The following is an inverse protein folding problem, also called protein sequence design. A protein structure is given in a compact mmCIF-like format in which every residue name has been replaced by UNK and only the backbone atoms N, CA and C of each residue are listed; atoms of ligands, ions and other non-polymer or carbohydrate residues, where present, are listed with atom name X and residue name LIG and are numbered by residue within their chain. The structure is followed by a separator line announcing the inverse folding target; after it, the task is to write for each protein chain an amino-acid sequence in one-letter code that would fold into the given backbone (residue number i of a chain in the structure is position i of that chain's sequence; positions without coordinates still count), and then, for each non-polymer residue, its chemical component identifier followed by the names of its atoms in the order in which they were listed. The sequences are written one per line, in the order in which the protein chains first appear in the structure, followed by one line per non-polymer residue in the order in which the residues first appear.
data_IF_390599757112
#
_entry.id   IF_390599757112
#
_cell.length_a   1.000
_cell.length_b   1.000
_cell.length_c   1.000
_cell.angle_alpha   90.00
_cell.angle_beta   90.00
_cell.angle_gamma   90.00
#
_symmetry.space_group_name_H-M   'P 1'
#
loop_
_entity.id
_entity.type
_entity.pdbx_description
1 polymer ?
#
# COMPACT_ATOMS: atom_id res chain seq x y z
N UNK A 1 72.90 -19.48 -5.07
CA UNK A 1 71.67 -18.81 -4.75
C UNK A 1 70.78 -19.52 -4.69
N UNK A 2 69.99 -19.67 -3.05
CA UNK A 2 68.91 -20.57 -3.18
C UNK A 2 67.46 -19.77 -3.16
N UNK A 3 66.56 -19.59 -3.61
CA UNK A 3 65.41 -19.27 -3.76
C UNK A 3 64.62 -19.38 -2.37
N UNK A 4 64.47 -18.34 -1.92
CA UNK A 4 63.37 -17.83 -1.07
C UNK A 4 61.93 -18.22 -0.95
N UNK A 5 61.65 -19.29 -0.12
CA UNK A 5 60.23 -19.91 -0.22
C UNK A 5 59.73 -18.61 0.72
N UNK A 6 59.00 -17.89 0.52
CA UNK A 6 57.72 -17.14 1.15
C UNK A 6 56.92 -18.53 1.44
N UNK A 7 56.95 -18.94 2.69
CA UNK A 7 55.59 -19.69 2.97
C UNK A 7 54.48 -18.85 3.34
N UNK A 8 53.15 -18.91 1.96
CA UNK A 8 52.01 -18.60 2.45
C UNK A 8 51.66 -19.32 3.48
N UNK A 9 51.49 -18.84 4.48
CA UNK A 9 50.68 -19.35 5.85
C UNK A 9 49.49 -19.26 5.76
N UNK A 10 48.82 -20.05 5.17
CA UNK A 10 47.30 -20.60 4.64
C UNK A 10 46.82 -20.40 6.77
N UNK A 11 46.33 -19.79 6.82
CA UNK A 11 45.78 -20.21 8.52
C UNK A 11 44.35 -21.39 8.33
N UNK A 12 44.82 -22.09 9.22
CA UNK A 12 43.94 -23.83 9.00
C UNK A 12 43.13 -23.44 10.19
N UNK A 13 41.77 -23.30 9.50
CA UNK A 13 40.79 -23.02 10.64
C UNK A 13 40.86 -24.21 11.51
N UNK A 14 40.75 -24.97 11.07
CA UNK A 14 40.71 -26.05 12.14
C UNK A 14 41.51 -25.89 13.70
N UNK A 15 43.12 -25.41 13.34
CA UNK A 15 44.11 -25.55 14.30
C UNK A 15 43.73 -24.02 14.74
N UNK A 16 43.11 -23.01 14.19
CA UNK A 16 42.37 -21.93 14.96
C UNK A 16 41.04 -22.74 16.36
N UNK A 17 40.04 -23.32 15.33
CA UNK A 17 39.01 -24.03 16.38
C UNK A 17 39.23 -24.54 17.43
N UNK A 18 40.79 -25.66 17.59
CA UNK A 18 41.94 -26.32 18.55
C UNK A 18 41.57 -25.17 19.58
N UNK A 19 42.62 -24.44 18.92
CA UNK A 19 43.10 -23.07 19.68
C UNK A 19 41.95 -22.83 20.86
N UNK A 20 40.65 -22.38 20.15
CA UNK A 20 39.83 -22.38 21.24
C UNK A 20 39.05 -22.80 21.96
N UNK A 21 39.11 -24.29 21.47
CA UNK A 21 38.29 -25.18 22.16
C UNK A 21 39.52 -25.77 23.29
N UNK A 22 40.95 -25.77 23.36
CA UNK A 22 42.13 -25.79 24.44
C UNK A 22 41.96 -25.08 25.21
N UNK A 23 41.87 -23.66 25.12
CA UNK A 23 41.33 -22.24 25.82
C UNK A 23 40.01 -22.00 26.40
N UNK A 24 39.07 -23.34 26.17
CA UNK A 24 37.70 -22.90 26.84
C UNK A 24 37.38 -22.37 28.26
N UNK A 25 38.47 -23.03 29.16
CA UNK A 25 37.84 -22.51 30.63
C UNK A 25 38.31 -20.82 30.49
N UNK A 26 39.43 -20.08 30.28
CA UNK A 26 39.18 -18.80 30.03
C UNK A 26 38.51 -18.27 29.86
N UNK A 27 37.58 -18.85 28.50
CA UNK A 27 36.64 -18.28 28.01
C UNK A 27 35.06 -17.91 28.47
N UNK A 28 34.97 -19.43 29.59
CA UNK A 28 33.72 -19.56 30.34
C UNK A 28 33.99 -18.43 31.40
N UNK A 29 35.37 -18.58 31.97
CA UNK A 29 35.45 -17.29 32.93
C UNK A 29 35.07 -16.19 32.61
N UNK A 30 35.58 -15.27 31.97
CA UNK A 30 35.57 -14.15 31.16
C UNK A 30 33.94 -14.10 30.83
N UNK A 31 33.44 -15.10 30.41
CA UNK A 31 31.55 -15.09 30.13
C UNK A 31 30.97 -15.06 31.39
N UNK A 32 31.68 -15.83 32.44
CA UNK A 32 30.94 -15.78 33.48
C UNK A 32 31.16 -14.01 34.64
N UNK A 33 32.53 -13.82 34.34
CA UNK A 33 32.74 -12.74 34.78
C UNK A 33 32.17 -11.56 34.76
N UNK A 34 32.19 -11.05 33.04
CA UNK A 34 31.15 -10.02 32.29
C UNK A 34 29.90 -10.31 32.57
N UNK A 35 29.48 -11.68 32.61
CA UNK A 35 27.74 -11.95 32.87
C UNK A 35 27.71 -11.33 34.48
N UNK A 36 28.20 -11.87 35.01
CA UNK A 36 28.33 -11.26 36.65
C UNK A 36 28.29 -9.91 37.14
N UNK A 37 29.18 -9.20 36.09
CA UNK A 37 29.59 -7.49 36.57
C UNK A 37 28.40 -7.22 35.85
N UNK A 38 28.49 -7.10 34.66
CA UNK A 38 26.94 -6.50 33.91
C UNK A 38 25.80 -7.08 34.49
N UNK A 39 25.20 -7.78 34.87
CA UNK A 39 24.23 -8.30 35.35
C UNK A 39 24.09 -7.78 36.78
N UNK A 40 25.40 -7.57 37.54
CA UNK A 40 25.41 -7.17 38.95
C UNK A 40 25.16 -6.04 38.52
N UNK A 41 25.91 -5.12 38.20
CA UNK A 41 25.80 -3.48 38.09
C UNK A 41 24.22 -3.13 37.48
N UNK A 42 23.63 -4.02 36.67
CA UNK A 42 22.48 -3.65 36.11
C UNK A 42 21.07 -3.82 37.09
N UNK A 43 21.18 -4.99 37.99
CA UNK A 43 20.45 -4.96 39.12
C UNK A 43 20.40 -3.80 40.05
N UNK A 44 22.03 -3.42 40.54
CA UNK A 44 22.38 -2.62 41.68
C UNK A 44 21.89 -1.16 40.95
N UNK A 45 21.91 -0.70 40.26
CA UNK A 45 21.40 0.05 39.17
C UNK A 45 19.77 0.67 39.22
N UNK A 46 18.92 -0.77 38.92
CA UNK A 46 17.74 -0.83 38.69
C UNK A 46 17.39 -0.62 40.22
N UNK A 47 17.78 -1.58 41.53
CA UNK A 47 17.42 -1.49 42.72
C UNK A 47 17.75 0.21 43.37
N UNK A 48 18.65 0.89 43.27
CA UNK A 48 19.20 2.36 43.16
C UNK A 48 17.83 3.22 42.90
N UNK A 49 17.69 3.13 41.86
CA UNK A 49 16.96 3.75 41.04
C UNK A 49 15.30 3.78 41.37
N UNK A 50 15.17 2.79 41.75
CA UNK A 50 13.61 2.31 42.22
C UNK A 50 13.38 2.87 43.83
N UNK A 51 14.82 3.54 44.71
CA UNK A 51 14.55 4.06 45.66
C UNK A 51 14.50 5.48 46.08
N UNK A 52 14.98 5.89 44.60
CA UNK A 52 14.78 7.25 43.96
C UNK A 52 13.81 8.22 43.68
N UNK A 53 13.42 8.97 44.63
CA UNK A 53 11.84 9.70 44.41
C UNK A 53 12.50 10.44 43.31
N UNK A 54 12.67 11.10 42.65
CA UNK A 54 13.22 11.45 41.25
C UNK A 54 13.59 10.55 40.43
N UNK A 55 14.01 9.53 40.24
CA UNK A 55 13.83 8.43 39.42
C UNK A 55 12.59 7.63 39.41
N UNK A 56 11.77 7.52 40.31
CA UNK A 56 10.73 7.30 40.35
C UNK A 56 9.30 8.23 39.66
N UNK A 57 9.85 9.10 39.97
CA UNK A 57 8.58 10.43 39.43
C UNK A 57 9.11 10.11 37.84
N UNK A 58 10.27 10.10 37.10
CA UNK A 58 10.44 9.89 36.15
C UNK A 58 10.10 9.08 35.63
N UNK A 59 10.03 7.51 36.14
CA UNK A 59 9.60 6.29 36.02
C UNK A 59 7.75 6.31 35.37
N UNK A 60 7.37 6.86 36.08
CA UNK A 60 5.83 6.90 36.37
C UNK A 60 5.56 8.10 34.78
N UNK A 61 6.45 8.81 34.55
CA UNK A 61 6.01 10.53 34.12
C UNK A 61 6.47 9.15 32.40
N UNK A 62 7.58 8.76 32.43
CA UNK A 62 7.72 7.52 30.83
C UNK A 62 6.25 6.70 30.74
N UNK A 63 6.29 5.81 32.11
CA UNK A 63 5.23 4.68 31.92
C UNK A 63 3.72 5.72 31.19
N UNK A 64 3.33 6.42 32.15
CA UNK A 64 2.33 7.38 31.41
C UNK A 64 2.55 8.24 29.92
N UNK A 65 3.78 8.48 29.24
CA UNK A 65 3.91 8.29 28.26
C UNK A 65 3.87 7.88 26.66
N UNK A 66 4.36 6.06 27.73
CA UNK A 66 4.36 5.10 27.19
C UNK A 66 2.92 4.45 26.67
N UNK A 67 2.08 4.74 28.04
CA UNK A 67 0.61 4.21 28.15
C UNK A 67 -0.07 5.36 26.82
N UNK A 68 0.27 6.54 27.17
CA UNK A 68 -0.79 7.20 26.25
C UNK A 68 -0.42 7.21 24.44
N UNK A 69 0.91 6.84 24.64
CA UNK A 69 1.24 5.90 22.82
C UNK A 69 0.91 5.09 22.54
N UNK A 70 0.49 3.75 23.56
CA UNK A 70 -0.06 2.77 23.36
C UNK A 70 -1.59 2.58 22.99
N UNK A 71 -2.21 3.82 23.91
CA UNK A 71 -3.72 3.88 23.32
C UNK A 71 -3.61 4.42 22.11
N UNK A 72 -2.87 5.67 21.92
CA UNK A 72 -3.21 6.45 20.54
C UNK A 72 -3.06 4.92 19.68
N UNK A 73 -1.73 4.45 19.45
CA UNK A 73 -1.93 3.59 18.64
C UNK A 73 -2.92 2.40 18.47
N UNK A 74 -3.20 1.86 19.40
CA UNK A 74 -4.54 1.25 19.11
C UNK A 74 -5.87 1.54 18.61
N UNK A 75 -6.67 2.94 19.36
CA UNK A 75 -7.13 3.25 18.86
C UNK A 75 -7.12 3.79 17.45
N UNK A 76 -5.80 4.40 17.00
CA UNK A 76 -5.64 4.44 15.86
C UNK A 76 -5.28 2.98 14.71
N UNK A 77 -4.84 2.00 15.12
CA UNK A 77 -5.24 0.28 14.65
C UNK A 77 -6.41 0.05 14.29
N UNK A 78 -7.51 0.36 15.72
CA UNK A 78 -8.79 0.08 15.41
C UNK A 78 -9.50 0.60 14.44
N UNK A 79 -9.41 2.33 14.39
CA UNK A 79 -9.68 2.97 13.35
C UNK A 79 -9.36 2.49 11.46
N UNK A 80 -8.08 2.37 11.53
CA UNK A 80 -7.85 1.58 9.84
C UNK A 80 -8.47 0.52 10.08
N UNK A 81 -8.57 -0.65 11.12
CA UNK A 81 -9.39 -1.79 10.93
C UNK A 81 -10.93 -1.60 10.20
N UNK A 82 -11.32 -0.22 10.99
CA UNK A 82 -12.66 0.05 10.82
C UNK A 82 -13.02 0.25 8.99
N UNK A 83 -12.13 1.30 8.71
CA UNK A 83 -12.24 1.68 7.53
C UNK A 83 -11.84 0.82 6.49
N UNK A 84 -10.96 -0.28 6.65
CA UNK A 84 -10.55 -1.28 5.33
C UNK A 84 -11.94 -2.22 5.64
N UNK A 85 -12.63 -2.62 6.87
CA UNK A 85 -13.59 -2.98 6.68
C UNK A 85 -14.95 -2.70 5.76
N UNK A 86 -14.96 -1.29 5.72
CA UNK A 86 -15.98 -0.39 4.92
C UNK A 86 -15.28 -0.44 3.50
N UNK A 87 -14.66 -0.49 3.27
CA UNK A 87 -13.33 -0.56 1.97
C UNK A 87 -13.51 -2.09 1.45
N UNK A 88 -13.31 -3.21 2.27
CA UNK A 88 -13.58 -4.44 1.56
C UNK A 88 -15.06 -4.39 1.40
N UNK A 89 -16.10 -3.92 2.06
CA UNK A 89 -17.34 -4.29 1.91
C UNK A 89 -17.99 -3.62 0.60
N UNK A 90 -17.53 -1.84 0.40
CA UNK A 90 -17.97 -1.50 -0.77
C UNK A 90 -16.88 -2.14 -1.95
N UNK A 91 -15.86 -2.35 -1.96
CA UNK A 91 -15.21 -3.60 -3.22
C UNK A 91 -16.18 -4.88 -3.63
N UNK A 92 -16.82 -5.43 -2.05
CA UNK A 92 -17.42 -6.77 -2.68
C UNK A 92 -19.05 -6.37 -3.07
N UNK A 93 -19.02 -5.05 -2.81
CA UNK A 93 -20.60 -4.44 -3.35
C UNK A 93 -20.51 -4.14 -4.99
N UNK A 94 -19.56 -3.21 -4.98
CA UNK A 94 -18.94 -3.21 -6.51
C UNK A 94 -18.39 -4.52 -7.22
N UNK A 95 -18.08 -5.34 -6.85
CA UNK A 95 -18.28 -6.35 -7.98
C UNK A 95 -19.23 -7.38 -7.73
N UNK A 96 -20.44 -7.37 -7.22
CA UNK A 96 -21.37 -8.13 -7.11
C UNK A 96 -22.29 -7.69 -7.87
N UNK A 97 -22.20 -5.94 -8.29
CA UNK A 97 -23.86 -5.15 -8.60
C UNK A 97 -23.13 -4.51 -9.73
N UNK A 98 -21.97 -3.78 -10.00
CA UNK A 98 -21.48 -3.46 -11.04
C UNK A 98 -21.56 -3.68 -12.23
N UNK A 99 -22.20 -3.79 -13.40
CA UNK A 99 -22.87 -4.52 -14.61
C UNK A 99 -21.26 -5.26 -15.40
N UNK A 100 -20.32 -3.59 -15.28
CA UNK A 100 -18.98 -3.44 -15.84
C UNK A 100 -18.29 -4.69 -15.48
N UNK A 101 -18.25 -4.97 -14.45
CA UNK A 101 -17.67 -6.00 -13.42
C UNK A 101 -18.43 -7.80 -13.57
N UNK A 102 -19.34 -7.36 -14.15
CA UNK A 102 -20.37 -8.80 -14.51
C UNK A 102 -20.40 -9.34 -16.15
N UNK A 103 -20.34 -8.36 -16.73
CA UNK A 103 -20.25 -8.45 -18.03
C UNK A 103 -19.12 -9.44 -18.52
N UNK A 104 -19.25 -10.36 -19.74
CA UNK A 104 -18.40 -11.13 -20.19
C UNK A 104 -17.39 -10.57 -21.49
N UNK A 105 -15.84 -10.11 -20.94
CA UNK A 105 -15.25 -9.42 -22.23
C UNK A 105 -14.91 -9.92 -23.19
N UNK A 106 -15.57 -11.30 -23.28
CA UNK A 106 -15.43 -11.92 -24.57
C UNK A 106 -17.09 -11.83 -25.85
N UNK A 107 -17.92 -11.19 -25.16
CA UNK A 107 -19.23 -10.91 -25.70
C UNK A 107 -19.74 -9.51 -24.92
N UNK A 108 -19.03 -8.44 -25.40
CA UNK A 108 -19.66 -6.87 -24.92
C UNK A 108 -20.36 -6.65 -25.83
N UNK A 109 -21.57 -5.74 -25.96
CA UNK A 109 -22.13 -5.23 -26.52
C UNK A 109 -21.95 -3.94 -26.67
N UNK A 110 -21.69 -3.14 -27.72
CA UNK A 110 -21.13 -2.19 -27.77
C UNK A 110 -22.52 -0.83 -29.00
N UNK A 111 -23.00 -0.18 -28.13
CA UNK A 111 -23.77 0.85 -29.30
C UNK A 111 -22.49 2.71 -29.52
N UNK A 112 -22.46 2.62 -30.27
CA UNK A 112 -21.60 3.58 -30.78
C UNK A 112 -22.12 4.99 -31.52
N UNK A 113 -22.37 6.22 -31.07
CA UNK A 113 -22.94 7.25 -31.86
C UNK A 113 -22.13 8.22 -31.91
N UNK A 114 -21.67 8.84 -33.62
CA UNK A 114 -20.92 9.85 -33.51
C UNK A 114 -21.57 11.55 -33.96
N UNK A 115 -21.89 12.77 -33.11
CA UNK A 115 -22.56 13.39 -33.40
C UNK A 115 -22.09 14.39 -34.30
N UNK A 116 -21.97 15.36 -35.09
CA UNK A 116 -21.48 16.50 -35.35
C UNK A 116 -22.43 17.81 -35.14
N UNK A 117 -21.41 18.64 -34.21
CA UNK A 117 -21.86 19.69 -34.31
C UNK A 117 -21.42 20.96 -34.83
N UNK A 118 -22.65 22.08 -35.97
CA UNK A 118 -22.50 22.71 -36.79
C UNK A 118 -22.79 23.50 -36.05
N UNK A 119 -22.20 25.08 -36.19
CA UNK A 119 -22.43 26.67 -35.64
C UNK A 119 -22.57 27.41 -36.68
N UNK A 120 -23.47 28.63 -36.87
CA UNK A 120 -22.90 29.47 -37.75
C UNK A 120 -21.46 29.92 -37.79
N UNK A 121 -20.64 29.32 -37.52
CA UNK A 121 -18.93 30.47 -37.71
C UNK A 121 -18.47 29.99 -38.80
N UNK A 122 -18.09 30.81 -39.86
CA UNK A 122 -17.54 30.78 -40.65
C UNK A 122 -16.48 31.80 -40.66
N UNK A 123 -15.59 31.07 -41.09
CA UNK A 123 -14.41 31.91 -41.40
C UNK A 123 -14.39 32.60 -42.80
N UNK A 124 -13.90 34.08 -42.51
CA UNK A 124 -14.00 35.20 -43.29
C UNK A 124 -12.65 35.02 -43.70
N UNK A 125 -12.53 35.21 -45.25
CA UNK A 125 -11.34 35.18 -45.19
C UNK A 125 -10.96 37.05 -45.60
N UNK A 126 -9.78 37.16 -45.62
CA UNK A 126 -9.15 38.74 -45.48
C UNK A 126 -10.00 39.91 -44.74
N UNK A 127 -10.61 39.19 -43.74
CA UNK A 127 -11.15 40.27 -42.36
C UNK A 127 -9.99 40.09 -41.28
N UNK A 128 -9.55 40.73 -40.77
CA UNK A 128 -8.75 41.05 -39.32
C UNK A 128 -9.56 40.42 -38.11
N UNK A 129 -10.96 40.48 -38.18
CA UNK A 129 -11.26 39.88 -37.20
C UNK A 129 -12.17 38.91 -37.13
N UNK A 130 -11.78 37.54 -36.98
CA UNK A 130 -12.95 36.62 -36.84
C UNK A 130 -14.31 36.35 -36.19
N UNK A 131 -15.17 35.83 -36.41
CA UNK A 131 -15.91 35.87 -35.06
C UNK A 131 -15.51 34.40 -34.10
N UNK A 132 -15.89 34.57 -32.88
CA UNK A 132 -15.94 33.35 -32.00
C UNK A 132 -16.14 31.80 -33.01
N UNK A 133 -15.51 31.29 -32.53
CA UNK A 133 -16.17 29.73 -32.96
C UNK A 133 -16.23 29.23 -31.38
N UNK A 134 -17.97 28.66 -31.28
CA UNK A 134 -18.45 28.49 -29.84
C UNK A 134 -18.47 26.98 -30.07
N UNK A 135 -18.18 25.77 -30.71
CA UNK A 135 -18.57 24.47 -31.16
C UNK A 135 -17.83 23.72 -30.19
N UNK A 136 -16.52 23.94 -29.73
CA UNK A 136 -15.81 23.27 -28.21
C UNK A 136 -16.70 23.29 -27.03
N UNK A 137 -17.03 24.84 -26.66
CA UNK A 137 -17.95 25.29 -25.86
C UNK A 137 -19.20 24.47 -25.66
N UNK A 138 -19.91 24.36 -26.87
CA UNK A 138 -21.07 23.50 -26.99
C UNK A 138 -21.13 22.09 -27.11
N UNK A 139 -20.02 21.57 -27.35
CA UNK A 139 -19.38 20.33 -27.37
C UNK A 139 -18.86 20.06 -26.27
N UNK A 140 -18.51 20.49 -25.32
CA UNK A 140 -18.46 20.66 -23.42
C UNK A 140 -19.78 20.63 -23.06
N UNK A 141 -20.44 21.42 -23.22
CA UNK A 141 -22.09 21.38 -23.04
C UNK A 141 -22.57 20.15 -22.77
N UNK A 142 -22.67 19.71 -23.81
CA UNK A 142 -23.56 18.89 -24.17
C UNK A 142 -22.85 17.38 -23.72
N UNK A 143 -21.58 17.35 -23.44
CA UNK A 143 -20.51 16.39 -22.28
C UNK A 143 -20.85 16.36 -21.17
N UNK A 144 -20.70 17.76 -20.37
CA UNK A 144 -21.51 18.26 -19.45
C UNK A 144 -22.95 17.62 -18.65
N UNK A 145 -23.63 18.14 -20.04
CA UNK A 145 -25.36 17.44 -19.70
C UNK A 145 -25.45 15.60 -19.64
N UNK A 146 -24.70 15.27 -19.96
CA UNK A 146 -24.77 13.82 -20.40
C UNK A 146 -24.10 13.34 -19.37
N UNK A 147 -23.12 13.55 -18.68
CA UNK A 147 -22.73 13.00 -18.01
C UNK A 147 -22.80 14.01 -15.86
N UNK A 148 -23.94 14.54 -16.12
CA UNK A 148 -24.18 14.92 -14.87
C UNK A 148 -24.98 13.61 -14.18
N UNK A 149 -24.80 14.48 -12.98
CA UNK A 149 -25.60 13.18 -11.78
C UNK A 149 -27.36 13.48 -11.90
N UNK A 150 -28.22 14.27 -12.54
CA UNK A 150 -29.47 14.14 -12.48
C UNK A 150 -29.93 13.47 -13.66
N UNK A 151 -29.00 13.51 -14.70
CA UNK A 151 -29.19 12.51 -16.16
C UNK A 151 -28.85 11.45 -16.08
N UNK A 152 -27.71 10.93 -15.14
CA UNK A 152 -27.14 9.48 -14.83
C UNK A 152 -28.50 9.08 -13.90
N UNK A 153 -28.67 9.56 -13.30
CA UNK A 153 -30.01 9.07 -12.09
C UNK A 153 -31.17 8.90 -12.86
N UNK A 154 -31.69 9.51 -13.77
CA UNK A 154 -32.81 9.52 -14.74
C UNK A 154 -32.93 8.12 -15.12
N UNK A 155 -31.72 8.22 -16.51
CA UNK A 155 -31.01 6.78 -17.02
C UNK A 155 -30.85 5.42 -15.94
N UNK A 156 -30.27 5.95 -15.10
CA UNK A 156 -29.84 4.23 -14.29
C UNK A 156 -31.32 3.91 -13.15
N UNK A 157 -32.23 4.59 -13.24
CA UNK A 157 -33.57 4.69 -12.59
C UNK A 157 -34.03 3.43 -13.98
N UNK A 158 -34.37 3.88 -14.99
CA UNK A 158 -35.17 3.36 -16.09
C UNK A 158 -34.36 2.07 -16.45
N UNK A 159 -32.91 1.68 -16.62
CA UNK A 159 -32.07 0.58 -16.43
C UNK A 159 -31.77 -0.45 -15.59
N UNK A 160 -32.40 0.01 -14.55
CA UNK A 160 -32.21 -0.58 -12.98
C UNK A 160 -31.24 -0.82 -12.69
N UNK A 161 -30.18 0.20 -13.06
CA UNK A 161 -28.78 0.48 -11.83
C UNK A 161 -28.66 1.17 -11.29
N UNK A 162 -27.83 1.41 -10.29
CA UNK A 162 -27.14 2.52 -9.68
C UNK A 162 -26.74 3.48 -10.54
N UNK A 163 -26.39 5.04 -10.48
CA UNK A 163 -25.62 6.07 -11.43
C UNK A 163 -24.04 5.80 -11.64
N UNK A 164 -23.78 5.07 -10.41
CA UNK A 164 -22.19 5.11 -10.33
C UNK A 164 -21.57 3.97 -11.42
N UNK A 165 -22.37 2.92 -11.39
CA UNK A 165 -22.57 1.84 -12.34
C UNK A 165 -22.61 2.29 -13.96
N UNK A 166 -23.87 3.14 -13.82
CA UNK A 166 -23.93 3.39 -15.29
C UNK A 166 -23.04 4.07 -15.95
N UNK A 167 -22.71 5.21 -15.04
CA UNK A 167 -21.34 5.78 -15.24
C UNK A 167 -20.07 5.54 -16.38
N UNK A 168 -19.68 4.42 -15.53
CA UNK A 168 -18.58 3.19 -16.33
C UNK A 168 -18.97 2.32 -17.62
N UNK A 169 -20.36 2.86 -18.23
CA UNK A 169 -20.94 1.98 -19.23
C UNK A 169 -20.93 2.73 -20.36
N UNK A 170 -20.71 3.78 -20.07
CA UNK A 170 -21.17 5.39 -21.12
C UNK A 170 -19.88 5.98 -20.79
N UNK A 171 -19.01 6.14 -22.26
CA UNK A 171 -17.92 6.82 -22.78
C UNK A 171 -18.04 8.33 -23.53
N UNK A 172 -18.01 9.60 -23.19
CA UNK A 172 -18.19 10.44 -23.79
C UNK A 172 -17.59 10.91 -24.32
N UNK A 173 -17.07 11.16 -25.38
CA UNK A 173 -15.40 11.84 -25.94
C UNK A 173 -15.72 13.02 -26.71
N UNK A 174 -15.34 14.31 -26.64
CA UNK A 174 -15.11 15.24 -27.40
C UNK A 174 -13.66 15.38 -28.70
N UNK A 175 -14.03 14.99 -29.76
CA UNK A 175 -13.12 15.13 -30.70
C UNK A 175 -13.15 15.96 -31.65
N UNK A 176 -12.74 17.61 -32.00
CA UNK A 176 -12.76 18.38 -32.57
C UNK A 176 -14.07 19.09 -32.74
N UNK A 177 -15.12 18.62 -34.11
CA UNK A 177 -16.25 19.30 -33.82
C UNK A 177 -17.36 17.90 -33.53
N UNK A 178 -17.02 16.58 -32.89
CA UNK A 178 -18.02 15.09 -33.14
C UNK A 178 -17.66 15.05 -31.12
N UNK A 179 -19.07 14.69 -30.99
CA UNK A 179 -19.43 14.17 -29.74
C UNK A 179 -19.49 12.96 -30.09
N UNK A 180 -18.35 12.08 -29.47
CA UNK A 180 -18.67 10.38 -29.28
C UNK A 180 -19.19 10.00 -28.37
N UNK A 181 -20.08 8.91 -28.29
CA UNK A 181 -20.56 8.26 -27.35
C UNK A 181 -20.85 6.92 -27.50
N UNK A 182 -20.16 6.03 -26.70
CA UNK A 182 -20.19 5.12 -26.69
C UNK A 182 -20.54 4.68 -25.06
N UNK A 183 -21.34 3.35 -25.37
CA UNK A 183 -21.97 2.62 -24.49
C UNK A 183 -21.77 0.94 -24.67
N UNK A 184 -21.69 0.02 -23.68
CA UNK A 184 -21.26 -1.08 -23.36
C UNK A 184 -22.43 -1.44 -22.73
N UNK A 185 -22.30 -2.66 -22.72
CA UNK A 185 -23.12 -3.66 -21.94
C UNK A 185 -23.22 -4.76 -22.32
N UNK A 186 -24.06 -6.11 -21.28
CA UNK A 186 -24.37 -7.39 -21.89
C UNK A 186 -25.08 -8.02 -23.09
N UNK A 187 -26.09 -6.67 -23.38
CA UNK A 187 -27.19 -7.70 -24.50
C UNK A 187 -27.40 -6.28 -25.86
N UNK A 188 -27.28 -6.52 -26.78
CA UNK A 188 -27.91 -5.77 -27.78
C UNK A 188 -28.86 -4.96 -27.70
N UNK A 189 -30.13 -5.23 -26.69
CA UNK A 189 -31.31 -4.85 -26.57
C UNK A 189 -31.23 -3.68 -25.42
N UNK A 190 -30.45 -3.93 -24.63
CA UNK A 190 -29.91 -2.97 -23.28
C UNK A 190 -28.94 -1.88 -23.41
N UNK A 191 -28.03 -2.07 -25.01
CA UNK A 191 -27.13 -1.04 -25.17
C UNK A 191 -28.10 -0.36 -26.15
N UNK A 192 -28.88 -0.50 -26.82
CA UNK A 192 -29.68 -0.10 -28.10
C UNK A 192 -30.50 0.84 -26.82
N UNK A 193 -31.32 0.99 -26.17
CA UNK A 193 -32.00 1.35 -25.26
C UNK A 193 -31.62 2.00 -24.07
N UNK A 194 -29.86 1.96 -23.79
CA UNK A 194 -29.56 2.82 -23.19
C UNK A 194 -28.72 4.29 -24.10
N UNK A 195 -28.75 4.03 -25.54
CA UNK A 195 -27.99 4.97 -26.68
C UNK A 195 -29.69 5.61 -26.81
N UNK A 196 -30.54 5.43 -27.02
CA UNK A 196 -31.87 5.92 -27.13
C UNK A 196 -31.88 7.08 -25.87
N UNK A 197 -31.93 6.58 -24.97
CA UNK A 197 -32.20 7.46 -23.48
C UNK A 197 -30.70 8.88 -23.61
N UNK A 198 -29.59 8.89 -23.83
CA UNK A 198 -28.51 9.63 -24.39
C UNK A 198 -29.09 10.34 -25.17
N UNK A 199 -29.22 9.77 -26.57
CA UNK A 199 -30.17 10.57 -27.61
C UNK A 199 -30.98 11.26 -27.08
N UNK A 200 -31.74 11.10 -26.10
CA UNK A 200 -33.13 12.24 -25.64
C UNK A 200 -32.39 13.26 -24.88
N UNK A 201 -31.32 12.93 -23.89
CA UNK A 201 -30.56 13.70 -23.14
C UNK A 201 -30.24 14.61 -23.77
N UNK A 202 -29.42 14.59 -25.18
CA UNK A 202 -28.96 15.23 -25.90
C UNK A 202 -29.87 16.55 -26.81
N UNK A 203 -31.10 15.64 -26.79
CA UNK A 203 -32.46 16.85 -27.28
C UNK A 203 -32.81 18.09 -26.60
N UNK A 204 -32.97 17.07 -25.05
CA UNK A 204 -33.29 17.51 -24.41
C UNK A 204 -32.42 18.94 -23.44
N UNK A 205 -31.28 19.12 -23.64
CA UNK A 205 -30.04 19.62 -23.65
C UNK A 205 -30.45 20.84 -24.44
N UNK A 206 -30.52 20.39 -25.88
CA UNK A 206 -30.26 21.58 -26.99
C UNK A 206 -30.71 22.87 -26.96
N UNK A 207 -32.03 23.06 -26.26
CA UNK A 207 -32.81 24.29 -26.47
C UNK A 207 -31.89 24.73 -25.34
N UNK A 208 -31.42 24.37 -24.16
CA UNK A 208 -30.80 25.14 -23.06
C UNK A 208 -29.49 25.94 -23.31
N UNK A 209 -28.82 24.65 -24.12
CA UNK A 209 -27.60 24.79 -24.87
C UNK A 209 -27.89 26.34 -25.77
N UNK A 210 -28.44 25.97 -26.92
CA UNK A 210 -28.81 27.36 -27.38
C UNK A 210 -29.04 28.39 -27.03
N UNK A 211 -29.86 28.73 -25.93
CA UNK A 211 -30.09 29.66 -25.28
C UNK A 211 -28.82 30.32 -24.24
N UNK A 212 -28.04 29.29 -24.07
CA UNK A 212 -26.92 30.14 -23.01
C UNK A 212 -25.81 30.57 -23.89
N UNK A 213 -25.18 29.76 -24.70
CA UNK A 213 -24.03 29.62 -26.09
C UNK A 213 -24.76 30.27 -27.02
N UNK A 214 -25.88 29.76 -28.27
CA UNK A 214 -25.86 30.22 -29.55
C UNK A 214 -26.57 28.86 -30.17
N UNK A 215 -26.72 29.15 -31.81
CA UNK A 215 -27.35 28.89 -32.17
C UNK A 215 -26.68 27.72 -32.99
N UNK A 216 -27.19 26.34 -33.04
CA UNK A 216 -26.29 25.14 -33.65
C UNK A 216 -26.94 24.33 -34.35
N UNK A 217 -26.69 22.92 -34.93
CA UNK A 217 -27.63 21.85 -34.98
C UNK A 217 -26.57 20.69 -35.26
N UNK A 218 -26.96 19.79 -34.49
CA UNK A 218 -26.76 18.60 -34.08
C UNK A 218 -26.97 17.37 -35.18
N UNK A 219 -26.31 16.40 -35.70
CA UNK A 219 -26.41 15.75 -36.66
C UNK A 219 -25.83 14.47 -36.45
N UNK A 220 -26.66 13.14 -36.22
CA UNK A 220 -25.53 11.83 -36.52
C UNK A 220 -24.59 11.63 -37.96
N UNK A 221 -23.72 11.31 -37.21
CA UNK A 221 -22.63 11.02 -38.79
C UNK A 221 -22.40 9.56 -38.93
N UNK A 222 -22.30 9.03 -38.03
CA UNK A 222 -22.05 7.26 -37.60
C UNK A 222 -22.38 6.92 -37.01
N UNK A 223 -23.06 5.83 -36.97
CA UNK A 223 -23.45 4.88 -35.57
C UNK A 223 -23.78 3.64 -35.97
N UNK A 224 -23.21 2.72 -34.97
CA UNK A 224 -23.02 1.56 -34.80
C UNK A 224 -23.52 0.77 -33.84
N UNK A 225 -23.67 -0.17 -33.88
CA UNK A 225 -24.06 -1.44 -32.57
C UNK A 225 -23.44 -2.68 -33.33
N UNK A 226 -22.70 -3.29 -32.29
CA UNK A 226 -22.21 -4.57 -32.22
C UNK A 226 -21.30 -5.29 -31.21
N UNK A 227 -21.39 -6.54 -31.38
CA UNK A 227 -20.32 -7.27 -29.84
C UNK A 227 -18.94 -7.22 -30.08
N UNK A 228 -17.89 -6.78 -29.08
CA UNK A 228 -16.86 -7.49 -29.19
C UNK A 228 -16.45 -8.45 -27.87
N UNK A 229 -15.04 -8.15 -28.28
CA UNK A 229 -13.60 -8.77 -27.48
C UNK A 229 -13.40 -7.60 -26.82
N UNK A 230 -13.46 -7.34 -25.28
CA UNK A 230 -12.91 -6.28 -24.67
C UNK A 230 -11.77 -6.41 -23.92
N UNK A 231 -10.52 -6.93 -23.84
CA UNK A 231 -9.83 -7.29 -23.05
C UNK A 231 -9.36 -6.77 -22.49
N UNK A 232 -8.97 -5.32 -22.51
CA UNK A 232 -9.44 -4.03 -21.01
C UNK A 232 -9.87 -4.03 -20.28
N UNK A 233 -11.58 -4.68 -20.77
CA UNK A 233 -12.04 -5.04 -19.24
C UNK A 233 -11.80 -6.64 -18.46
N UNK A 234 -11.70 -7.49 -19.36
CA UNK A 234 -10.91 -8.59 -18.66
C UNK A 234 -9.65 -8.54 -17.64
N UNK A 235 -9.11 -7.21 -17.85
CA UNK A 235 -7.49 -7.03 -17.31
C UNK A 235 -8.34 -5.79 -15.50
N UNK A 236 -9.41 -5.23 -16.18
CA UNK A 236 -9.44 -3.93 -15.72
C UNK A 236 -10.77 -5.49 -14.29
N UNK A 237 -11.27 -6.33 -14.97
CA UNK A 237 -11.88 -7.53 -13.58
C UNK A 237 -11.10 -7.89 -12.46
N UNK A 238 -10.35 -8.21 -13.21
CA UNK A 238 -8.63 -8.79 -12.91
C UNK A 238 -8.11 -7.99 -11.68
N UNK A 239 -8.20 -6.76 -11.63
CA UNK A 239 -7.47 -5.92 -11.29
C UNK A 239 -8.47 -5.63 -9.94
N UNK A 240 -9.53 -5.37 -10.13
CA UNK A 240 -10.22 -5.25 -8.94
C UNK A 240 -10.96 -6.42 -8.09
N UNK A 241 -10.47 -7.22 -9.18
CA UNK A 241 -10.92 -8.50 -7.71
C UNK A 241 -9.71 -9.17 -7.45
N UNK A 242 -8.03 -8.72 -7.87
CA UNK A 242 -6.72 -8.45 -6.97
C UNK A 242 -7.20 -7.62 -6.03
N UNK A 243 -7.47 -6.04 -6.11
CA UNK A 243 -7.91 -5.19 -4.97
C UNK A 243 -8.56 -6.18 -3.58
N UNK A 244 -9.46 -6.20 -4.30
CA UNK A 244 -10.24 -7.32 -2.76
C UNK A 244 -9.66 -8.13 -2.15
N UNK A 245 -8.15 -8.95 -2.76
CA UNK A 245 -7.47 -9.76 -1.91
C UNK A 245 -6.69 -8.70 -1.43
N UNK A 246 -5.82 -7.42 -1.69
CA UNK A 246 -5.38 -7.00 -1.29
C UNK A 246 -5.86 -6.38 -0.33
N UNK A 247 -6.59 -5.71 -0.04
CA UNK A 247 -7.59 -5.31 1.12
C UNK A 247 -7.55 -6.23 2.31
N UNK A 248 -8.37 -7.73 1.87
CA UNK A 248 -8.39 -8.60 3.22
C UNK A 248 -6.69 -9.09 3.30
N UNK A 249 -5.74 -9.06 2.42
CA UNK A 249 -4.40 -9.11 3.58
C UNK A 249 -3.98 -7.79 4.29
N UNK A 250 -4.34 -6.85 3.92
CA UNK A 250 -3.99 -5.40 4.24
C UNK A 250 -4.56 -5.42 5.87
N UNK A 251 -6.01 -6.25 5.86
CA UNK A 251 -6.65 -6.08 6.91
C UNK A 251 -6.31 -7.28 8.14
N UNK A 252 -5.73 -8.27 7.37
CA UNK A 252 -4.91 -9.30 8.18
C UNK A 252 -3.84 -8.76 8.89
N UNK A 253 -3.19 -8.51 7.95
CA UNK A 253 -1.79 -7.55 8.47
C UNK A 253 -2.16 -6.41 9.87
N UNK A 254 -3.30 -5.41 9.66
CA UNK A 254 -3.52 -4.57 10.70
C UNK A 254 -3.84 -5.18 12.01
N UNK A 255 -4.85 -6.14 11.76
CA UNK A 255 -5.03 -7.04 12.82
C UNK A 255 -3.79 -7.90 13.92
N UNK A 256 -3.10 -8.39 12.67
CA UNK A 256 -1.62 -8.92 13.44
C UNK A 256 -0.96 -7.68 14.36
N UNK A 257 -0.87 -6.48 13.48
CA UNK A 257 -0.30 -5.42 13.95
C UNK A 257 -1.00 -4.76 15.71
N UNK A 258 -2.12 -4.66 15.67
CA UNK A 258 -2.87 -4.55 16.68
C UNK A 258 -3.16 -6.07 17.89
N UNK A 259 -3.57 -7.06 17.69
CA UNK A 259 -2.82 -8.17 18.61
C UNK A 259 -1.25 -8.08 19.10
N UNK A 260 -0.47 -7.88 17.94
CA UNK A 260 0.78 -7.40 18.58
C UNK A 260 1.58 -6.52 19.60
N UNK A 261 0.41 -5.26 20.09
CA UNK A 261 0.42 -4.57 20.32
C UNK A 261 0.50 -4.69 21.31
N UNK A 262 1.37 -4.49 22.17
CA UNK A 262 1.87 -4.80 24.17
C UNK A 262 1.74 -3.29 25.39
N UNK A 263 0.67 -3.61 25.83
CA UNK A 263 0.38 -2.34 26.96
C UNK A 263 1.44 -2.27 28.04
N UNK A 264 1.95 -1.36 28.25
CA UNK A 264 3.39 -0.85 29.06
C UNK A 264 2.92 -1.22 30.09
N UNK A 265 3.84 -2.02 30.96
CA UNK A 265 3.63 -2.45 32.38
C UNK A 265 4.11 -1.69 33.20
N UNK A 266 3.51 -1.25 34.23
CA UNK A 266 3.76 0.05 35.58
C UNK A 266 4.68 -1.26 36.48
N UNK A 267 5.82 -0.87 36.64
CA UNK A 267 6.91 -1.56 37.19
C UNK A 267 6.35 -1.14 38.76
N UNK A 268 5.69 -2.19 39.68
CA UNK A 268 5.29 -2.30 40.40
C UNK A 268 5.72 -3.20 41.89
N UNK A 269 6.88 -3.57 41.14
CA UNK A 269 7.73 -4.87 42.19
C UNK A 269 9.10 -4.83 42.02
N UNK A 270 9.74 -4.06 43.03
CA UNK A 270 11.23 -3.35 42.95
C UNK A 270 12.63 -4.64 43.03
N UNK A 271 11.61 -5.40 43.52
CA UNK A 271 12.69 -6.75 43.58
C UNK A 271 12.77 -7.45 42.46
N UNK A 272 11.94 -8.22 42.03
CA UNK A 272 11.56 -8.75 40.99
C UNK A 272 12.02 -7.97 39.44
N UNK A 273 11.94 -6.79 39.20
CA UNK A 273 12.58 -5.89 38.15
C UNK A 273 13.50 -5.93 38.48
N UNK A 274 14.41 -5.48 39.47
CA UNK A 274 15.90 -5.70 39.84
C UNK A 274 16.07 -7.07 39.09
N UNK A 275 15.76 -7.82 39.40
CA UNK A 275 15.97 -9.70 39.06
C UNK A 275 16.03 -10.14 37.88
N UNK A 276 15.01 -9.49 37.20
CA UNK A 276 14.76 -9.91 35.94
C UNK A 276 15.94 -9.11 35.07
N UNK A 277 15.87 -7.67 35.72
CA UNK A 277 16.85 -6.98 34.78
C UNK A 277 18.21 -7.48 34.96
N UNK A 278 18.53 -7.94 36.24
CA UNK A 278 20.01 -8.43 36.03
C UNK A 278 20.52 -9.52 35.19
N UNK A 279 19.71 -10.40 35.45
CA UNK A 279 19.44 -11.38 34.78
C UNK A 279 19.24 -11.86 33.03
N UNK A 280 18.37 -10.44 32.58
CA UNK A 280 19.12 -10.24 31.36
C UNK A 280 20.11 -10.15 30.70
N UNK A 281 20.61 -9.18 31.33
CA UNK A 281 21.65 -8.25 30.95
C UNK A 281 23.01 -9.27 31.46
N UNK A 282 22.96 -9.96 32.25
CA UNK A 282 23.71 -11.30 32.89
C UNK A 282 24.04 -12.14 31.49
N UNK A 283 23.07 -12.66 31.26
CA UNK A 283 22.91 -13.53 29.49
C UNK A 283 23.63 -12.65 28.39
N UNK A 284 23.33 -11.56 28.56
CA UNK A 284 23.95 -10.48 27.44
C UNK A 284 25.10 -10.55 27.79
N UNK A 285 25.99 -10.01 29.00
CA UNK A 285 26.99 -10.29 29.38
C UNK A 285 28.24 -11.47 28.80
N UNK A 286 27.24 -12.73 29.49
CA UNK A 286 27.57 -13.71 28.95
C UNK A 286 28.02 -14.19 27.41
N UNK A 287 26.86 -13.72 26.76
CA UNK A 287 27.22 -14.04 25.85
C UNK A 287 28.59 -13.31 25.04
N UNK A 288 28.50 -11.89 25.54
CA UNK A 288 29.38 -10.71 24.98
C UNK A 288 30.33 -11.23 24.86
N UNK A 289 30.68 -11.87 27.03
CA UNK A 289 32.23 -11.71 27.37
C UNK A 289 32.87 -13.31 26.29
N UNK A 290 31.65 -13.87 26.23
CA UNK A 290 32.13 -15.30 25.17
C UNK A 290 32.96 -15.10 23.94
N UNK A 291 31.95 -13.75 23.17
CA UNK A 291 32.77 -13.45 21.98
C UNK A 291 34.20 -12.87 22.02
N UNK A 292 34.04 -12.11 23.02
CA UNK A 292 34.96 -11.13 23.41
C UNK A 292 36.32 -12.27 23.95
N UNK A 293 36.45 -13.27 24.61
CA UNK A 293 37.68 -13.93 24.85
C UNK A 293 37.89 -14.58 23.67
N UNK A 294 36.81 -15.13 23.19
CA UNK A 294 37.27 -16.45 21.68
C UNK A 294 37.83 -15.13 20.66
N UNK A 295 37.80 -13.64 20.46
CA UNK A 295 38.19 -12.73 19.79
C UNK A 295 39.80 -13.05 20.16
N UNK A 296 40.00 -12.59 21.42
CA UNK A 296 41.28 -12.46 21.89
C UNK A 296 42.16 -13.91 21.77
N UNK A 297 41.13 -15.07 22.07
CA UNK A 297 42.23 -15.96 21.75
C UNK A 297 42.39 -16.37 20.20
N UNK A 298 41.79 -16.04 19.77
CA UNK A 298 41.99 -15.76 17.44
C UNK A 298 42.75 -15.21 17.45
N UNK A 299 42.84 -13.78 18.28
CA UNK A 299 43.85 -12.68 17.86
C UNK A 299 45.52 -13.09 18.65
N UNK A 300 45.41 -13.70 19.52
CA UNK A 300 46.56 -14.31 20.12
C UNK A 300 47.46 -15.40 19.44
N UNK A 301 46.17 -16.75 18.87
CA UNK A 301 46.70 -17.19 18.34
C UNK A 301 47.44 -16.38 16.63
N UNK A 302 46.66 -15.93 16.35
CA UNK A 302 47.23 -14.92 14.87
C UNK A 302 48.70 -14.38 15.43
N UNK A 303 49.16 -14.01 16.17
CA UNK A 303 49.99 -13.31 16.81
C UNK A 303 51.43 -14.42 17.02
N UNK A 304 51.29 -14.97 17.78
CA UNK A 304 51.92 -16.24 18.22
C UNK A 304 52.11 -17.39 17.30
N UNK A 305 53.22 -17.74 16.59
CA UNK A 305 54.25 -18.34 15.33
C UNK A 305 53.99 -19.88 15.89
N UNK A 306 52.94 -20.23 16.73
CA UNK A 306 52.69 -21.38 17.53
C UNK A 306 51.26 -22.03 17.70
N UNK A 307 51.37 -23.25 16.31
CA UNK A 307 50.66 -23.82 15.74
C UNK A 307 50.19 -24.84 17.24
N UNK A 308 49.29 -24.51 17.71
CA UNK A 308 48.78 -25.87 18.45
C UNK A 308 48.06 -26.86 17.69
N UNK A 309 49.29 -28.19 17.37
CA UNK A 309 48.88 -29.01 17.06
C UNK A 309 48.47 -30.31 17.78
N UNK A 310 47.19 -31.01 17.01
CA UNK A 310 45.96 -32.17 17.93
C UNK A 310 47.25 -32.94 19.24
N UNK A 311 48.34 -32.91 18.76
CA UNK A 311 49.66 -33.72 19.71
C UNK A 311 49.71 -32.97 20.93
N UNK A 312 49.26 -31.64 21.15
CA UNK A 312 49.54 -31.11 22.53
C UNK A 312 48.28 -30.90 23.13
N UNK A 313 47.25 -31.39 22.68
CA UNK A 313 45.83 -31.87 23.61
C UNK A 313 46.16 -33.02 24.37
N UNK A 314 46.91 -33.70 24.84
CA UNK A 314 47.38 -34.82 25.80
C UNK A 314 47.47 -34.54 27.47
#
# INVERSE_FOLDING_TARGET
MEPNSTYDQEIDLKDLMFAVLYKWRPVVIAAVVIGLLLGGFKAFSTYKSQNDPTVITEKEADYQKDLEIYEKNKSTGEREIDNLLNDITEQQMYLEKSVRMNMSPYDVWEAKIDLFVKTDYVIMPDMVYQNVDYTDTILQAYQSALTNTEFLQKVAKKVGTEPRYLKELIDIQVDQKILSVKVNYTDEKSVKEIMQYVLSGVDNAKAKIEETIGAHTISVVDESVGSKVDLELADAQKEESTRLVDLNTSLEEKQDALDELQEPKKIVDSTSAAAKSGIKYGILGAVLGAFMAIFFVCVAFLMTDGIYAAKDLR
#
